data_IF_661867483718
#
_entry.id   IF_661867483718
#
_cell.length_a   1.000
_cell.length_b   1.000
_cell.length_c   1.000
_cell.angle_alpha   90.00
_cell.angle_beta   90.00
_cell.angle_gamma   90.00
#
_symmetry.space_group_name_H-M   'P 1'
#
loop_
_entity.id
_entity.type
_entity.pdbx_description
1 polymer ?
#
# COMPACT_ATOMS: atom_id res chain seq x y z
N UNK A 1 -10.15 -8.33 -8.74
CA UNK A 1 -9.80 -10.08 -8.34
C UNK A 1 -10.16 -10.47 -6.99
N UNK A 2 -11.04 -11.81 -6.86
CA UNK A 2 -11.45 -12.68 -5.28
C UNK A 2 -10.70 -13.77 -5.71
N UNK A 3 -9.98 -13.64 -4.50
CA UNK A 3 -8.80 -14.97 -3.66
C UNK A 3 -10.08 -16.29 -3.70
N UNK A 4 -11.31 -15.80 -3.39
CA UNK A 4 -12.20 -16.80 -2.40
C UNK A 4 -11.98 -17.51 -1.32
N UNK A 5 -11.40 -16.76 -0.71
CA UNK A 5 -10.65 -16.97 0.95
C UNK A 5 -11.71 -17.11 2.04
N UNK A 6 -11.61 -18.23 2.97
CA UNK A 6 -12.42 -17.76 4.07
C UNK A 6 -11.72 -16.80 4.65
N UNK A 7 -12.56 -15.89 5.85
CA UNK A 7 -11.99 -15.31 6.87
C UNK A 7 -10.60 -15.90 7.68
N UNK A 8 -10.69 -17.22 8.22
CA UNK A 8 -9.50 -18.02 8.59
C UNK A 8 -8.88 -18.02 7.69
N UNK A 9 -8.62 -18.44 6.25
CA UNK A 9 -7.98 -18.77 5.48
C UNK A 9 -6.89 -16.94 5.73
N UNK A 10 -7.82 -16.31 5.54
CA UNK A 10 -7.06 -14.65 5.20
C UNK A 10 -5.77 -13.97 6.21
N UNK A 11 -7.04 -14.74 7.97
CA UNK A 11 -6.30 -14.07 8.73
C UNK A 11 -5.13 -14.90 9.01
N UNK A 12 -4.99 -16.28 8.37
CA UNK A 12 -4.08 -17.32 8.96
C UNK A 12 -2.96 -17.07 7.78
N UNK A 13 -3.09 -16.46 6.93
CA UNK A 13 -1.77 -16.52 5.78
C UNK A 13 -1.76 -15.31 5.48
N UNK A 14 -2.06 -14.16 5.93
CA UNK A 14 -1.70 -13.13 5.74
C UNK A 14 -0.15 -12.52 5.92
N UNK A 15 1.07 -11.90 4.71
CA UNK A 15 2.20 -11.66 5.25
C UNK A 15 2.53 -10.61 4.63
N UNK A 16 3.42 -9.93 5.72
CA UNK A 16 4.13 -8.88 4.52
C UNK A 16 4.99 -9.05 3.46
N UNK A 17 4.75 -8.48 1.97
CA UNK A 17 5.56 -9.16 1.31
C UNK A 17 6.78 -7.65 0.45
N UNK A 18 7.74 -8.02 0.96
CA UNK A 18 8.73 -6.90 0.69
C UNK A 18 9.79 -7.04 -0.37
N UNK A 19 10.11 -8.66 -0.54
CA UNK A 19 11.07 -9.25 -1.65
C UNK A 19 10.30 -9.66 -2.66
N UNK A 20 10.79 -10.01 -3.78
CA UNK A 20 10.44 -10.92 -4.90
C UNK A 20 9.05 -10.33 -5.42
N UNK A 21 9.13 -8.89 -5.33
CA UNK A 21 7.99 -7.87 -5.62
C UNK A 21 7.72 -8.27 -7.84
N UNK A 22 7.00 -8.62 -8.16
CA UNK A 22 6.64 -8.61 -9.46
C UNK A 22 6.78 -6.87 -10.16
N UNK A 23 7.57 -6.50 -10.56
CA UNK A 23 6.78 -5.31 -11.20
C UNK A 23 7.62 -5.01 -12.21
N UNK A 24 7.15 -6.05 -13.25
CA UNK A 24 6.52 -6.40 -14.62
C UNK A 24 5.30 -6.13 -14.73
N UNK A 25 4.65 -6.74 -14.20
CA UNK A 25 3.10 -6.81 -14.11
C UNK A 25 2.47 -5.56 -13.59
N UNK A 26 1.89 -4.64 -14.34
CA UNK A 26 0.92 -3.52 -14.02
C UNK A 26 0.10 -4.16 -12.85
N UNK A 27 -0.41 -2.76 -12.24
CA UNK A 27 -1.23 -2.77 -11.17
C UNK A 27 -2.44 -2.48 -11.38
N UNK A 28 -3.88 -2.87 -11.84
CA UNK A 28 -5.19 -2.17 -12.71
C UNK A 28 -5.46 -0.92 -11.48
N UNK A 29 -6.01 -0.53 -12.43
CA UNK A 29 -6.75 0.54 -11.72
C UNK A 29 -8.42 0.10 -10.33
N UNK A 30 -8.94 -0.43 -11.08
CA UNK A 30 -9.46 -1.13 -10.55
C UNK A 30 -9.78 -1.61 -8.89
N UNK A 31 -8.78 -2.53 -9.22
CA UNK A 31 -7.78 -3.07 -8.10
C UNK A 31 -7.48 -2.37 -6.88
N UNK A 32 -7.06 -1.52 -7.38
CA UNK A 32 -6.08 -0.59 -6.43
C UNK A 32 -7.95 0.34 -5.74
N UNK A 33 -8.73 0.79 -5.67
CA UNK A 33 -9.83 1.45 -5.99
C UNK A 33 -10.59 0.43 -4.92
N UNK A 34 -10.97 -0.87 -5.47
CA UNK A 34 -11.43 -1.62 -4.56
C UNK A 34 -10.63 -2.19 -3.51
N UNK A 35 -9.46 -1.83 -3.46
CA UNK A 35 -9.02 -1.96 -2.29
C UNK A 35 -9.07 -0.92 -1.37
N UNK A 36 -8.98 0.54 -1.43
CA UNK A 36 -9.98 1.93 -1.48
C UNK A 36 -10.88 1.29 -0.09
N UNK A 37 -11.99 1.25 -1.41
CA UNK A 37 -13.47 1.28 -0.72
C UNK A 37 -13.43 0.14 0.72
N UNK A 38 -12.54 -0.68 0.67
CA UNK A 38 -12.23 -1.92 1.69
C UNK A 38 -11.60 -0.65 2.66
N UNK A 39 -10.50 -0.22 2.79
CA UNK A 39 -9.82 0.41 3.61
C UNK A 39 -10.35 1.89 4.71
N UNK A 40 -11.12 2.20 3.55
CA UNK A 40 -12.21 3.37 4.10
C UNK A 40 -12.75 2.77 5.35
N UNK A 41 -13.28 1.55 5.65
CA UNK A 41 -14.19 1.22 6.46
C UNK A 41 -13.43 1.16 7.70
N UNK A 42 -12.18 1.25 7.63
CA UNK A 42 -11.38 1.45 9.07
C UNK A 42 -12.06 2.56 9.76
N UNK A 43 -11.98 2.03 11.45
CA UNK A 43 -12.38 3.30 12.16
C UNK A 43 -11.49 4.30 12.23
N UNK A 44 -12.19 5.86 12.25
CA UNK A 44 -11.07 7.04 12.29
C UNK A 44 -11.25 7.69 13.73
N UNK A 45 -10.74 8.59 14.33
CA UNK A 45 -10.96 9.57 15.82
C UNK A 45 -11.92 10.54 15.67
N UNK A 46 -13.03 10.11 16.74
CA UNK A 46 -14.26 10.62 16.46
C UNK A 46 -14.65 10.22 15.15
N UNK A 47 -14.34 9.49 14.01
CA UNK A 47 -15.18 9.21 12.80
C UNK A 47 -15.23 10.14 11.86
N UNK A 48 -13.75 11.22 12.51
CA UNK A 48 -13.79 12.30 11.41
C UNK A 48 -13.88 11.93 9.60
N UNK A 49 -13.29 10.57 9.62
CA UNK A 49 -12.73 10.40 8.32
C UNK A 49 -12.11 11.39 7.23
N UNK A 50 -11.11 11.94 8.34
CA UNK A 50 -10.25 12.69 7.30
C UNK A 50 -9.32 11.98 6.58
N UNK A 51 -9.30 11.24 5.51
CA UNK A 51 -8.33 10.37 5.02
C UNK A 51 -8.10 11.27 3.86
N UNK A 52 -7.34 11.37 3.04
CA UNK A 52 -7.06 12.27 1.84
C UNK A 52 -5.57 10.94 1.10
N UNK A 53 -6.23 10.42 0.00
CA UNK A 53 -5.43 9.51 -0.62
C UNK A 53 -4.60 9.75 -1.90
N UNK A 54 -3.40 9.55 -2.29
CA UNK A 54 -2.78 9.92 -2.88
C UNK A 54 -2.04 8.73 -3.58
N UNK A 55 -2.45 8.37 -5.05
CA UNK A 55 -2.15 7.40 -5.83
C UNK A 55 -1.22 8.10 -6.61
N UNK A 56 0.62 7.39 -6.67
CA UNK A 56 1.48 8.05 -7.33
C UNK A 56 1.75 6.46 -8.74
N UNK A 57 1.61 7.15 -9.58
CA UNK A 57 2.12 6.02 -10.63
C UNK A 57 2.87 6.39 -11.76
N UNK A 58 3.77 7.86 -11.99
CA UNK A 58 3.90 8.44 -12.25
C UNK A 58 5.86 7.89 -12.12
N UNK A 59 6.85 7.48 -12.96
CA UNK A 59 7.75 6.91 -12.90
C UNK A 59 9.00 7.85 -12.40
N UNK A 60 8.93 8.88 -12.10
CA UNK A 60 9.76 10.14 -12.39
C UNK A 60 9.53 10.56 -10.37
N UNK A 61 8.08 10.89 -10.58
CA UNK A 61 7.97 10.94 -9.18
C UNK A 61 7.84 9.84 -8.26
N UNK A 62 8.08 8.90 -8.88
CA UNK A 62 7.96 7.84 -7.48
C UNK A 62 9.63 7.61 -7.29
N UNK A 63 10.44 7.82 -8.91
CA UNK A 63 11.71 7.71 -8.39
C UNK A 63 11.94 9.20 -7.35
N UNK A 64 11.32 10.30 -7.38
CA UNK A 64 11.60 11.52 -5.97
C UNK A 64 11.10 11.04 -4.73
N UNK A 65 10.12 10.41 -4.91
CA UNK A 65 9.56 9.70 -2.96
C UNK A 65 10.78 9.01 -2.75
N UNK A 66 11.49 7.90 -3.92
CA UNK A 66 12.20 6.39 -3.29
C UNK A 66 13.32 7.60 -3.03
N UNK A 67 14.05 8.23 -3.67
CA UNK A 67 15.28 8.60 -3.04
C UNK A 67 14.98 9.70 -2.04
N UNK A 68 14.25 10.57 -1.77
CA UNK A 68 13.42 10.91 -0.54
C UNK A 68 13.67 10.23 0.47
N UNK A 69 13.03 8.75 1.00
CA UNK A 69 12.71 7.51 1.68
C UNK A 69 14.26 7.26 1.98
N UNK A 70 15.18 7.07 0.87
CA UNK A 70 16.28 6.13 0.65
C UNK A 70 17.34 7.43 1.53
N UNK A 71 17.33 8.79 1.61
CA UNK A 71 17.59 9.82 1.77
C UNK A 71 17.61 9.58 3.74
N UNK A 72 16.42 9.63 4.12
CA UNK A 72 16.33 9.77 5.53
C UNK A 72 16.53 8.18 5.87
N UNK A 73 15.96 7.30 5.21
CA UNK A 73 16.43 6.02 5.72
C UNK A 73 17.91 5.52 6.56
N UNK A 74 18.84 6.31 5.43
CA UNK A 74 20.42 6.35 5.56
C UNK A 74 20.38 7.14 7.16
N UNK A 75 20.11 8.40 7.41
CA UNK A 75 19.84 8.81 8.23
C UNK A 75 19.64 7.89 9.57
N UNK A 76 18.28 7.06 9.47
CA UNK A 76 17.46 6.72 10.23
C UNK A 76 18.25 5.14 10.95
N UNK A 77 18.90 4.60 10.02
CA UNK A 77 20.23 3.65 10.24
C UNK A 77 21.54 4.30 10.99
N UNK A 78 21.91 5.12 11.26
CA UNK A 78 23.16 5.72 11.72
C UNK A 78 22.56 5.73 13.71
N UNK A 79 21.38 5.67 13.61
CA UNK A 79 20.76 5.90 14.91
C UNK A 79 21.25 4.54 15.44
#
# INVERSE_FOLDING_TARGET
MHLNLSADEVLSTTRAVRKRLDFDRPVEREVVMECLELAVQAPSGSNSQGWHWIFVTDPEKKKALADIYAENFAFYRQI
#
